data_IF_842024747190
#
_entry.id   IF_842024747190
#
_cell.length_a   1.000
_cell.length_b   1.000
_cell.length_c   1.000
_cell.angle_alpha   90.00
_cell.angle_beta   90.00
_cell.angle_gamma   90.00
#
_symmetry.space_group_name_H-M   'P 1'
#
loop_
_entity.id
_entity.type
_entity.pdbx_description
1 polymer ?
#
# COMPACT_ATOMS: atom_id res chain seq x y z
N UNK A 1 -26.82 -32.19 19.89
CA UNK A 1 -25.85 -32.49 21.07
C UNK A 1 -26.10 -31.45 22.14
N UNK A 2 -26.27 -32.36 23.40
CA UNK A 2 -27.07 -31.51 24.26
C UNK A 2 -25.38 -31.11 25.00
N UNK A 3 -25.08 -30.42 25.35
CA UNK A 3 -23.62 -29.55 26.36
C UNK A 3 -23.91 -30.42 27.41
N UNK A 4 -24.95 -31.21 28.10
CA UNK A 4 -24.74 -31.81 29.47
C UNK A 4 -24.19 -33.29 28.74
N UNK A 5 -24.55 -33.60 27.80
CA UNK A 5 -23.46 -35.26 27.64
C UNK A 5 -22.25 -35.16 27.27
N UNK A 6 -21.74 -33.86 26.42
CA UNK A 6 -20.04 -33.76 26.50
C UNK A 6 -19.54 -32.35 26.99
N UNK A 7 -19.69 -32.19 27.91
CA UNK A 7 -19.80 -30.60 28.76
C UNK A 7 -17.75 -30.20 27.80
N UNK A 8 -16.72 -31.25 28.15
CA UNK A 8 -15.75 -31.16 27.97
C UNK A 8 -15.55 -30.53 26.12
N UNK A 9 -16.49 -31.32 25.57
CA UNK A 9 -16.73 -30.82 24.01
C UNK A 9 -17.11 -29.46 23.10
N UNK A 10 -18.46 -29.44 24.48
CA UNK A 10 -19.42 -27.99 24.48
C UNK A 10 -17.99 -27.26 24.92
N UNK A 11 -17.41 -26.87 25.80
CA UNK A 11 -16.15 -25.87 26.69
C UNK A 11 -15.33 -25.64 25.25
N UNK A 12 -14.74 -27.11 24.71
CA UNK A 12 -13.83 -27.22 23.53
C UNK A 12 -13.85 -26.04 22.51
N UNK A 13 -15.29 -26.31 22.27
CA UNK A 13 -16.11 -25.30 21.01
C UNK A 13 -16.50 -24.42 21.05
N UNK A 14 -16.81 -24.01 22.63
CA UNK A 14 -17.14 -22.57 23.39
C UNK A 14 -15.38 -21.53 22.69
N UNK A 15 -14.74 -21.99 23.44
CA UNK A 15 -13.32 -21.92 23.06
C UNK A 15 -12.68 -21.30 21.96
N UNK A 16 -12.62 -22.53 21.22
CA UNK A 16 -12.59 -22.72 19.69
C UNK A 16 -13.25 -20.96 18.87
N UNK A 17 -14.48 -21.66 19.43
CA UNK A 17 -15.77 -20.09 18.51
C UNK A 17 -15.45 -18.44 19.32
N UNK A 18 -14.94 -18.57 20.63
CA UNK A 18 -14.50 -17.28 20.73
C UNK A 18 -12.91 -16.92 20.20
N UNK A 19 -12.04 -17.65 20.37
CA UNK A 19 -10.87 -17.34 19.71
C UNK A 19 -10.97 -16.87 18.51
N UNK A 20 -11.89 -17.63 17.70
CA UNK A 20 -11.69 -17.42 16.27
C UNK A 20 -12.62 -15.91 15.39
N UNK A 21 -13.45 -15.91 16.82
CA UNK A 21 -14.29 -14.17 16.51
C UNK A 21 -14.11 -13.62 16.91
N UNK A 22 -12.60 -13.28 17.47
CA UNK A 22 -11.61 -12.34 18.27
C UNK A 22 -11.25 -11.07 17.18
N UNK A 23 -11.16 -9.99 16.84
CA UNK A 23 -10.93 -9.34 15.55
C UNK A 23 -9.30 -9.73 15.12
N UNK A 24 -8.45 -10.40 16.28
CA UNK A 24 -7.13 -9.97 16.29
C UNK A 24 -6.72 -11.76 15.38
N UNK A 25 -7.36 -12.54 16.12
CA UNK A 25 -7.05 -14.02 15.09
C UNK A 25 -7.79 -14.20 13.99
N UNK A 26 -8.99 -13.40 13.87
CA UNK A 26 -9.35 -13.28 12.44
C UNK A 26 -8.25 -12.78 11.27
N UNK A 27 -8.04 -11.71 11.86
CA UNK A 27 -6.73 -10.37 11.07
C UNK A 27 -5.26 -11.87 10.89
N UNK A 28 -5.11 -11.99 11.90
CA UNK A 28 -3.61 -13.00 11.61
C UNK A 28 -4.38 -14.01 10.51
N UNK A 29 -5.33 -14.84 10.79
CA UNK A 29 -5.79 -15.78 9.54
C UNK A 29 -5.63 -15.34 8.55
N UNK A 30 -6.41 -14.02 8.35
CA UNK A 30 -6.80 -13.67 6.97
C UNK A 30 -5.29 -12.69 6.38
N UNK A 31 -4.55 -12.56 6.87
CA UNK A 31 -3.29 -12.58 6.30
C UNK A 31 -1.81 -13.82 5.97
N UNK A 32 -2.49 -14.80 6.51
CA UNK A 32 -1.37 -15.83 6.54
C UNK A 32 -2.27 -16.59 5.79
N UNK A 33 -3.60 -16.89 5.33
CA UNK A 33 -4.52 -17.58 4.55
C UNK A 33 -4.83 -17.40 3.31
N UNK A 34 -5.54 -16.40 3.31
CA UNK A 34 -5.85 -15.84 2.01
C UNK A 34 -4.61 -14.76 1.10
N UNK A 35 -3.72 -14.64 2.16
CA UNK A 35 -2.07 -13.99 1.33
C UNK A 35 -1.91 -15.32 0.51
N UNK A 36 -2.20 -16.65 1.10
CA UNK A 36 -1.04 -17.82 0.13
C UNK A 36 -2.35 -18.17 -0.52
N UNK A 37 -3.29 -18.13 -0.19
CA UNK A 37 -4.45 -18.56 -1.56
C UNK A 37 -4.59 -17.70 -2.97
N UNK A 38 -3.98 -17.06 -2.94
CA UNK A 38 -3.73 -16.02 -4.34
C UNK A 38 -3.15 -16.70 -4.98
N UNK A 39 -3.40 -16.81 -6.61
CA UNK A 39 -2.65 -17.66 -7.92
C UNK A 39 -1.75 -17.07 -8.59
N UNK A 40 -0.82 -17.23 -8.77
CA UNK A 40 0.19 -16.93 -9.57
C UNK A 40 0.33 -16.15 -10.09
N UNK A 41 -0.83 -15.96 -11.18
CA UNK A 41 -1.52 -15.12 -12.16
C UNK A 41 -1.98 -13.62 -11.33
N UNK A 42 -3.14 -13.80 -10.75
CA UNK A 42 -3.00 -12.72 -9.55
C UNK A 42 -2.20 -11.88 -8.50
N UNK A 43 -0.80 -12.41 -8.39
CA UNK A 43 0.04 -11.69 -7.94
C UNK A 43 0.89 -11.09 -9.05
N UNK A 44 1.38 -11.80 -10.43
CA UNK A 44 1.59 -11.04 -11.26
C UNK A 44 0.92 -9.85 -12.04
N UNK A 45 -0.03 -10.17 -12.40
CA UNK A 45 -0.93 -9.25 -12.81
C UNK A 45 -1.20 -7.84 -11.64
N UNK A 46 -0.84 -8.42 -10.74
CA UNK A 46 -0.97 -6.92 -9.18
C UNK A 46 0.59 -6.34 -9.55
N UNK A 47 2.02 -6.83 -10.03
CA UNK A 47 2.78 -6.44 -9.69
C UNK A 47 2.94 -5.59 -11.52
N UNK A 48 2.44 -6.55 -12.45
CA UNK A 48 2.68 -5.66 -13.69
C UNK A 48 1.86 -4.36 -13.27
N UNK A 49 0.56 -3.98 -12.84
CA UNK A 49 -0.05 -3.03 -12.67
C UNK A 49 0.58 -2.18 -11.87
N UNK A 50 0.95 -2.42 -10.55
CA UNK A 50 2.33 -1.76 -9.72
C UNK A 50 3.62 -0.86 -10.71
N UNK A 51 4.02 -1.95 -11.21
CA UNK A 51 4.83 -1.26 -12.42
C UNK A 51 4.62 -0.04 -13.69
N UNK A 52 3.28 -0.50 -14.08
CA UNK A 52 2.69 0.46 -14.94
C UNK A 52 2.11 1.79 -14.16
N UNK A 53 1.99 1.84 -13.08
CA UNK A 53 1.21 2.80 -12.41
C UNK A 53 2.15 3.61 -11.64
N UNK A 54 4.10 2.97 -11.44
CA UNK A 54 5.16 4.04 -10.93
C UNK A 54 5.93 4.49 -12.54
N UNK A 55 5.48 3.43 -13.70
CA UNK A 55 6.28 4.35 -14.49
C UNK A 55 5.36 5.86 -15.22
N UNK A 56 4.02 5.90 -15.59
CA UNK A 56 3.66 6.54 -14.97
C UNK A 56 3.56 7.75 -14.60
N UNK A 57 3.60 7.65 -13.24
CA UNK A 57 4.30 8.49 -12.36
C UNK A 57 5.49 9.13 -12.49
N UNK A 58 6.77 8.32 -12.45
CA UNK A 58 8.00 8.73 -12.93
C UNK A 58 7.78 9.60 -14.12
N UNK A 59 7.33 9.68 -14.96
CA UNK A 59 7.01 10.00 -16.66
C UNK A 59 6.31 11.64 -15.96
N UNK A 60 5.90 11.52 -15.26
CA UNK A 60 5.00 12.91 -14.83
C UNK A 60 5.95 13.69 -14.36
N UNK A 61 6.15 12.82 -12.70
CA UNK A 61 7.51 13.67 -12.00
C UNK A 61 8.61 14.33 -12.91
N UNK A 62 9.36 13.49 -14.02
CA UNK A 62 10.80 13.82 -15.27
C UNK A 62 9.94 15.12 -16.07
N UNK A 63 8.66 15.63 -16.34
CA UNK A 63 8.23 16.13 -16.73
C UNK A 63 7.73 17.84 -16.41
N UNK A 64 7.72 17.60 -15.08
CA UNK A 64 7.55 18.64 -13.37
C UNK A 64 8.92 18.81 -13.02
N UNK A 65 9.98 17.88 -13.21
CA UNK A 65 10.86 18.41 -12.89
C UNK A 65 11.77 19.41 -13.45
N UNK A 66 11.55 19.10 -15.03
CA UNK A 66 12.22 19.93 -16.13
C UNK A 66 11.87 21.30 -15.99
N UNK A 67 10.40 21.14 -15.95
CA UNK A 67 9.70 22.30 -15.71
C UNK A 67 10.12 23.51 -14.68
N UNK A 68 10.45 22.46 -13.85
CA UNK A 68 10.95 23.80 -12.67
C UNK A 68 12.12 24.02 -12.48
N UNK A 69 13.04 23.03 -13.16
CA UNK A 69 14.44 23.55 -13.64
C UNK A 69 14.33 24.83 -14.17
N UNK A 70 13.96 24.75 -15.89
CA UNK A 70 13.79 26.03 -16.29
C UNK A 70 13.38 26.84 -15.68
N UNK A 71 12.17 27.34 -14.88
CA UNK A 71 11.63 28.37 -14.02
C UNK A 71 12.61 28.69 -12.99
N UNK A 72 13.61 28.28 -12.41
CA UNK A 72 14.48 28.08 -11.39
C UNK A 72 15.84 29.29 -12.35
N UNK A 73 16.19 28.26 -13.81
CA UNK A 73 17.48 28.66 -14.35
C UNK A 73 16.73 30.33 -14.55
N UNK A 74 15.57 30.85 -15.43
CA UNK A 74 14.96 31.63 -15.80
C UNK A 74 15.22 33.09 -14.88
N UNK A 75 14.47 32.02 -13.48
CA UNK A 75 14.55 32.96 -12.13
C UNK A 75 15.71 34.00 -11.63
N UNK A 76 17.03 32.68 -12.30
CA UNK A 76 18.50 33.37 -11.59
C UNK A 76 19.11 34.02 -12.44
N UNK A 77 18.73 34.20 -14.22
CA UNK A 77 19.10 34.90 -14.92
C UNK A 77 18.25 36.11 -14.43
N UNK A 78 17.61 36.40 -14.18
CA UNK A 78 16.33 37.51 -14.03
C UNK A 78 16.58 38.68 -12.54
N UNK A 79 17.14 37.97 -11.77
CA UNK A 79 17.82 38.30 -11.06
C UNK A 79 19.43 38.91 -10.63
N UNK A 80 19.88 38.00 -11.62
CA UNK A 80 20.84 38.53 -11.82
C UNK A 80 21.21 40.10 -12.69
N UNK A 81 20.23 40.18 -13.58
CA UNK A 81 19.72 41.53 -14.59
C UNK A 81 20.19 42.23 -13.33
N UNK A 82 18.16 41.61 -12.68
CA UNK A 82 18.17 43.39 -11.38
C UNK A 82 19.15 43.37 -11.01
N UNK A 83 20.07 42.81 -10.29
CA UNK A 83 21.15 43.40 -9.83
C UNK A 83 22.06 44.34 -10.17
N UNK A 84 22.51 43.70 -11.63
CA UNK A 84 23.31 44.52 -12.62
C UNK A 84 22.65 45.95 -12.91
N UNK A 85 21.20 46.11 -12.96
CA UNK A 85 20.50 47.02 -13.49
C UNK A 85 20.44 48.26 -12.33
N UNK A 86 20.13 47.95 -11.04
CA UNK A 86 20.04 49.01 -10.13
C UNK A 86 21.41 49.06 -9.42
N UNK A 87 22.55 48.07 -9.60
CA UNK A 87 24.08 49.34 -9.40
C UNK A 87 24.27 50.03 -10.55
#
# INVERSE_FOLDING_TARGET
MSAREHPAIAGGVAVATGLLLMRGTRRFLFRHTLGRLQSEEALYNKAERNVKKLNLSVDLMKKESKKLLERAAFAKTDMKRGHTEVM
#
